data_IF_703212641560
#
_entry.id   IF_703212641560
#
_cell.length_a   1.000
_cell.length_b   1.000
_cell.length_c   1.000
_cell.angle_alpha   90.00
_cell.angle_beta   90.00
_cell.angle_gamma   90.00
#
_symmetry.space_group_name_H-M   'P 1'
#
loop_
_entity.id
_entity.type
_entity.pdbx_description
1 polymer ?
#
# COMPACT_ATOMS: atom_id res chain seq x y z
N UNK A 1 21.34 -15.09 11.00
CA UNK A 1 20.41 -14.66 10.85
C UNK A 1 19.80 -13.54 10.37
N UNK A 2 20.40 -12.30 11.01
CA UNK A 2 19.89 -10.75 10.58
C UNK A 2 20.45 -10.56 9.01
N UNK A 3 21.65 -10.85 8.54
CA UNK A 3 21.54 -10.75 7.10
C UNK A 3 21.09 -11.71 6.11
N UNK A 4 20.36 -12.76 6.41
CA UNK A 4 19.43 -13.81 5.59
C UNK A 4 18.39 -13.02 5.20
N UNK A 5 17.66 -12.58 6.34
CA UNK A 5 16.46 -11.47 6.36
C UNK A 5 16.58 -10.26 5.70
N UNK A 6 17.67 -9.56 5.78
CA UNK A 6 18.10 -8.42 4.83
C UNK A 6 18.11 -9.04 3.27
N UNK A 7 18.91 -9.82 3.13
CA UNK A 7 19.53 -10.24 1.66
C UNK A 7 18.71 -11.19 0.33
N UNK A 8 17.72 -11.89 1.75
CA UNK A 8 16.28 -12.74 0.54
C UNK A 8 15.47 -12.37 1.01
N UNK A 9 14.67 -12.05 2.30
CA UNK A 9 13.45 -11.73 2.57
C UNK A 9 12.90 -10.66 2.55
N UNK A 10 13.21 -9.67 2.97
CA UNK A 10 13.29 -8.28 3.05
C UNK A 10 12.96 -8.00 1.16
N UNK A 11 13.30 -8.11 0.31
CA UNK A 11 13.21 -8.02 -1.03
C UNK A 11 12.17 -8.57 -1.76
N UNK A 12 11.72 -9.90 -1.43
CA UNK A 12 11.03 -10.83 -1.68
C UNK A 12 9.50 -9.57 -1.24
N UNK A 13 9.74 -9.36 0.08
CA UNK A 13 8.59 -8.82 0.78
C UNK A 13 8.34 -7.20 0.00
N UNK A 14 9.52 -6.15 -0.50
CA UNK A 14 9.25 -5.14 -1.52
C UNK A 14 8.18 -5.46 -2.88
N UNK A 15 8.74 -6.97 -3.38
CA UNK A 15 7.99 -7.60 -4.83
C UNK A 15 6.51 -7.73 -4.01
N UNK A 16 6.23 -7.91 -3.06
CA UNK A 16 4.80 -8.58 -2.78
C UNK A 16 4.02 -6.75 -3.07
N UNK A 17 4.85 -6.14 -2.46
CA UNK A 17 3.93 -4.40 -2.45
C UNK A 17 3.89 -4.00 -4.00
N UNK A 18 4.92 -4.12 -4.60
CA UNK A 18 5.01 -4.07 -6.53
C UNK A 18 3.94 -4.97 -7.01
N UNK A 19 4.08 -6.13 -6.98
CA UNK A 19 2.61 -7.08 -7.53
C UNK A 19 1.55 -6.69 -6.48
N UNK A 20 0.87 -6.17 -5.79
CA UNK A 20 0.25 -5.87 -5.27
C UNK A 20 -0.22 -4.60 -5.89
N UNK A 21 0.16 -3.36 -6.13
CA UNK A 21 0.24 -2.26 -6.70
C UNK A 21 0.09 -2.20 -8.12
N UNK A 22 0.46 -3.33 -8.74
CA UNK A 22 0.08 -4.13 -10.45
C UNK A 22 -1.32 -4.19 -10.71
N UNK A 23 -1.83 -5.28 -9.40
CA UNK A 23 -2.98 -5.93 -9.31
C UNK A 23 -3.97 -4.83 -9.20
N UNK A 24 -3.64 -4.37 -8.12
CA UNK A 24 -4.41 -3.16 -7.54
C UNK A 24 -4.73 -1.94 -9.03
N UNK A 25 -3.83 -1.68 -10.35
CA UNK A 25 -4.15 -0.67 -10.97
C UNK A 25 -5.26 -1.60 -12.03
N UNK A 26 -4.79 -3.28 -12.75
CA UNK A 26 -5.58 -4.03 -13.19
C UNK A 26 -6.89 -3.77 -12.48
N UNK A 27 -7.16 -4.46 -11.51
CA UNK A 27 -8.53 -4.23 -10.64
C UNK A 27 -9.38 -3.50 -11.10
N UNK A 28 -8.94 -1.98 -11.10
CA UNK A 28 -9.55 -0.73 -11.47
C UNK A 28 -10.57 -0.80 -12.91
N UNK A 29 -9.67 -1.02 -13.89
CA UNK A 29 -10.44 -1.10 -14.79
C UNK A 29 -11.27 -2.46 -15.08
N UNK A 30 -11.25 -3.55 -14.60
CA UNK A 30 -12.19 -5.01 -14.58
C UNK A 30 -12.89 -5.63 -13.35
N UNK A 31 -13.71 -5.77 -13.10
CA UNK A 31 -14.63 -6.50 -12.35
C UNK A 31 -14.96 -8.22 -12.17
N UNK A 32 -14.52 -8.62 -13.21
CA UNK A 32 -14.72 -10.05 -13.51
C UNK A 32 -13.44 -10.81 -14.55
N UNK A 33 -12.95 -10.96 -13.82
CA UNK A 33 -11.36 -12.23 -14.20
C UNK A 33 -12.01 -13.73 -15.20
N UNK A 34 -13.31 -14.20 -15.09
CA UNK A 34 -13.96 -15.49 -15.63
C UNK A 34 -13.33 -16.45 -14.94
N UNK A 35 -11.62 -16.24 -14.31
CA UNK A 35 -11.00 -17.56 -13.83
C UNK A 35 -10.49 -17.03 -11.96
N UNK A 36 -10.78 -15.77 -11.93
CA UNK A 36 -10.89 -15.57 -10.46
C UNK A 36 -12.17 -14.61 -9.83
N UNK A 37 -12.76 -15.19 -9.19
CA UNK A 37 -13.82 -14.32 -8.39
C UNK A 37 -13.33 -12.45 -8.06
N UNK A 38 -14.10 -12.09 -8.19
CA UNK A 38 -13.09 -10.17 -7.43
C UNK A 38 -13.07 -9.87 -6.12
N UNK A 39 -13.78 -11.19 -5.21
CA UNK A 39 -13.63 -11.32 -3.91
C UNK A 39 -11.81 -11.92 -3.71
N UNK A 40 -11.57 -12.92 -4.80
CA UNK A 40 -10.32 -13.67 -4.59
C UNK A 40 -9.14 -12.97 -4.73
N UNK A 41 -9.59 -12.02 -6.37
CA UNK A 41 -7.91 -11.30 -6.86
C UNK A 41 -7.99 -9.98 -5.28
N UNK A 42 -9.08 -9.27 -4.92
CA UNK A 42 -9.06 -8.32 -3.87
C UNK A 42 -8.45 -9.14 -2.81
N UNK A 43 -8.58 -10.41 -1.93
CA UNK A 43 -7.57 -10.49 -1.06
C UNK A 43 -6.42 -11.26 -1.19
N UNK A 44 -5.75 -11.85 -2.63
CA UNK A 44 -4.52 -11.62 -3.27
C UNK A 44 -3.82 -10.65 -3.28
N UNK A 45 -4.76 -9.41 -3.44
CA UNK A 45 -3.76 -7.92 -3.35
C UNK A 45 -3.99 -7.24 -1.84
N UNK A 46 -4.82 -7.53 -1.30
CA UNK A 46 -4.72 -7.49 0.36
C UNK A 46 -3.31 -8.09 1.42
N UNK A 47 -3.46 -9.14 1.09
CA UNK A 47 -2.34 -10.26 1.44
C UNK A 47 -1.23 -9.44 1.13
N UNK A 48 -0.79 -9.26 -0.14
CA UNK A 48 0.32 -9.09 -0.69
C UNK A 48 0.71 -7.54 -0.03
N UNK A 49 -0.32 -6.34 0.21
CA UNK A 49 -0.21 -5.42 0.64
C UNK A 49 0.70 -5.63 2.28
N UNK A 50 -0.23 -6.52 2.98
CA UNK A 50 0.50 -7.14 4.23
C UNK A 50 1.72 -7.74 4.02
N UNK A 51 2.18 -7.95 3.09
CA UNK A 51 3.48 -8.98 3.34
C UNK A 51 4.17 -7.69 3.07
N UNK A 52 3.88 -6.61 1.98
CA UNK A 52 4.60 -5.72 1.39
C UNK A 52 4.99 -4.74 2.23
N UNK A 53 3.76 -4.18 3.43
CA UNK A 53 4.05 -3.27 4.53
C UNK A 53 5.06 -4.00 5.34
N UNK A 54 4.98 -5.19 5.76
CA UNK A 54 6.06 -5.53 6.79
C UNK A 54 7.34 -5.57 5.94
N UNK A 55 7.71 -5.89 5.05
CA UNK A 55 8.84 -5.65 4.20
C UNK A 55 9.43 -4.26 4.56
N UNK A 56 8.42 -3.41 3.95
CA UNK A 56 8.73 -1.71 4.22
C UNK A 56 9.23 -1.28 5.22
N UNK A 57 8.13 -1.90 6.62
CA UNK A 57 8.30 -1.38 8.04
C UNK A 57 9.91 -1.88 8.41
N UNK A 58 10.11 -3.34 7.97
CA UNK A 58 11.35 -3.73 8.88
C UNK A 58 12.76 -2.87 8.31
N UNK A 59 12.18 -2.55 6.65
CA UNK A 59 13.78 -2.07 6.13
C UNK A 59 13.93 -0.66 6.61
N UNK A 60 12.46 0.17 6.82
CA UNK A 60 12.21 1.60 6.97
C UNK A 60 12.53 1.82 8.62
N UNK A 61 12.93 0.62 9.80
CA UNK A 61 12.62 0.61 11.09
C UNK A 61 12.54 2.23 11.53
N UNK A 62 11.17 2.74 11.39
CA UNK A 62 10.82 3.78 11.83
C UNK A 62 10.79 3.88 13.33
N UNK A 63 11.23 4.96 13.78
CA UNK A 63 11.10 5.12 15.62
C UNK A 63 10.16 4.48 16.08
N UNK A 64 9.99 3.77 17.15
CA UNK A 64 9.04 3.82 18.22
C UNK A 64 7.81 4.98 18.16
N UNK A 65 6.69 5.12 19.00
CA UNK A 65 5.88 6.28 18.48
C UNK A 65 6.05 7.52 17.16
N UNK A 66 6.95 7.04 16.66
CA UNK A 66 6.47 8.21 15.46
C UNK A 66 5.24 7.58 14.17
N UNK A 67 5.65 8.87 13.60
CA UNK A 67 4.29 8.25 12.51
C UNK A 67 4.17 7.77 11.42
N UNK A 68 5.58 7.14 11.41
CA UNK A 68 6.08 5.84 10.25
C UNK A 68 5.95 4.82 10.83
N UNK A 69 5.66 4.54 11.81
CA UNK A 69 5.38 3.64 12.93
C UNK A 69 4.06 3.18 13.01
N UNK A 70 3.26 4.44 13.54
CA UNK A 70 2.03 4.26 13.58
C UNK A 70 1.26 4.59 11.75
N UNK A 71 1.41 4.80 11.46
CA UNK A 71 1.28 4.65 9.52
C UNK A 71 1.23 3.54 9.58
N UNK A 72 2.57 2.60 9.88
CA UNK A 72 2.70 0.96 9.37
C UNK A 72 2.26 0.45 10.27
N UNK A 73 1.76 0.07 11.85
CA UNK A 73 0.93 -0.40 12.64
C UNK A 73 -0.63 -0.05 11.85
N UNK A 74 -1.14 0.99 11.60
CA UNK A 74 -2.80 0.95 10.73
C UNK A 74 -2.64 0.82 9.15
N UNK A 75 -1.37 0.10 8.73
CA UNK A 75 -1.50 -0.29 7.53
C UNK A 75 -1.88 -1.83 7.55
N UNK A 76 -0.72 -2.47 8.47
CA UNK A 76 -1.09 -3.56 8.75
C UNK A 76 -2.04 -4.48 9.37
N UNK A 77 -3.02 -3.90 10.39
CA UNK A 77 -4.17 -3.97 11.07
C UNK A 77 -5.50 -3.84 10.10
N UNK A 78 -5.08 -2.55 9.22
CA UNK A 78 -5.92 -2.73 7.92
C UNK A 78 -5.98 -3.91 7.17
N UNK A 79 -5.05 -4.04 6.42
CA UNK A 79 -4.73 -5.52 5.59
C UNK A 79 -5.21 -6.55 5.87
N UNK A 80 -4.72 -7.01 7.30
CA UNK A 80 -5.38 -8.39 8.47
C UNK A 80 -6.63 -7.91 8.56
N UNK A 81 -6.95 -6.71 8.28
CA UNK A 81 -9.05 -7.26 8.62
C UNK A 81 -9.52 -6.94 7.29
N UNK A 82 -8.75 -6.63 5.92
CA UNK A 82 -9.20 -6.81 4.49
C UNK A 82 -8.86 -8.15 4.43
N UNK A 83 -7.49 -8.72 4.44
CA UNK A 83 -7.35 -10.02 4.02
C UNK A 83 -8.48 -11.11 4.78
N UNK A 84 -8.55 -10.79 6.10
CA UNK A 84 -9.44 -11.88 6.86
C UNK A 84 -10.67 -11.87 6.01
N UNK A 85 -10.96 -11.30 5.44
CA UNK A 85 -12.42 -11.38 4.57
C UNK A 85 -12.38 -12.58 3.92
N UNK A 86 -11.41 -13.12 3.22
CA UNK A 86 -11.36 -14.32 2.38
C UNK A 86 -11.94 -15.75 3.09
N UNK A 87 -11.90 -15.44 4.59
CA UNK A 87 -11.73 -16.61 5.51
C UNK A 87 -12.61 -16.23 6.59
N UNK A 88 -13.23 -15.35 6.75
CA UNK A 88 -14.08 -14.60 7.61
C UNK A 88 -15.59 -13.85 7.13
N UNK A 89 -16.67 -14.44 7.21
CA UNK A 89 -17.69 -13.57 6.67
C UNK A 89 -18.59 -12.52 7.68
N UNK A 90 -18.22 -11.52 7.70
CA UNK A 90 -18.73 -10.33 8.28
C UNK A 90 -20.17 -10.21 7.93
N UNK A 91 -20.83 -9.86 9.27
CA UNK A 91 -22.33 -9.27 9.18
C UNK A 91 -22.19 -7.87 8.72
N UNK A 92 -21.14 -7.04 9.33
CA UNK A 92 -21.26 -5.60 8.53
C UNK A 92 -19.93 -5.63 7.56
N UNK A 93 -20.19 -5.09 6.48
CA UNK A 93 -18.77 -4.94 5.53
C UNK A 93 -17.55 -3.95 5.70
N UNK A 94 -16.49 -4.23 6.62
CA UNK A 94 -15.85 -3.38 7.07
C UNK A 94 -14.60 -2.48 5.99
N UNK A 95 -14.99 -3.28 5.00
CA UNK A 95 -14.02 -2.82 3.89
C UNK A 95 -13.84 -1.51 3.93
N UNK A 96 -14.90 -0.62 3.79
CA UNK A 96 -15.07 1.10 3.42
C UNK A 96 -14.09 1.86 5.09
N UNK A 97 -13.96 0.96 6.03
CA UNK A 97 -13.41 1.66 7.40
C UNK A 97 -12.14 1.35 7.18
N UNK A 98 -11.51 0.26 6.89
CA UNK A 98 -10.12 -0.65 6.56
C UNK A 98 -9.52 -0.03 5.50
N UNK A 99 -10.26 0.05 4.33
CA UNK A 99 -9.49 0.90 3.30
C UNK A 99 -9.33 1.89 3.22
N UNK A 100 -10.22 3.32 3.99
CA UNK A 100 -9.64 4.18 4.27
C UNK A 100 -8.47 4.22 5.42
N UNK A 101 -8.67 3.92 6.53
CA UNK A 101 -7.91 3.38 7.42
C UNK A 101 -6.01 3.11 6.78
N UNK A 102 -6.46 2.18 5.69
CA UNK A 102 -5.24 1.50 5.14
C UNK A 102 -4.45 3.17 4.20
N UNK A 103 -5.71 3.42 3.59
CA UNK A 103 -4.97 4.59 2.79
C UNK A 103 -4.05 5.82 3.46
N UNK A 104 -4.65 6.06 5.33
CA UNK A 104 -4.40 7.43 5.89
C UNK A 104 -2.75 6.39 6.33
N UNK A 105 -2.91 4.66 6.56
CA UNK A 105 -1.78 4.88 7.25
C UNK A 105 -0.36 4.45 6.19
N UNK A 106 -0.60 4.26 5.22
CA UNK A 106 0.68 4.52 4.05
C UNK A 106 0.92 5.92 3.59
N UNK A 107 -0.34 6.51 3.85
CA UNK A 107 0.23 8.08 3.52
C UNK A 107 1.33 8.83 4.71
N UNK A 108 1.01 8.40 6.19
CA UNK A 108 1.89 8.39 7.07
C UNK A 108 3.18 7.68 7.44
N UNK A 109 3.11 6.97 6.19
CA UNK A 109 4.62 5.45 6.47
C UNK A 109 5.13 6.42 5.12
N UNK A 110 4.50 6.71 4.50
CA UNK A 110 5.54 7.51 3.20
C UNK A 110 6.00 8.46 3.70
N UNK A 111 4.84 9.52 4.17
CA UNK A 111 5.51 11.02 4.46
C UNK A 111 6.74 10.93 5.83
N UNK A 112 6.55 10.03 6.46
CA UNK A 112 7.52 9.71 7.27
C UNK A 112 8.58 9.39 6.71
N UNK A 113 8.83 7.81 5.75
CA UNK A 113 10.28 7.82 5.05
C UNK A 113 10.75 8.51 4.06
N UNK A 114 9.79 9.68 3.42
CA UNK A 114 10.04 10.62 2.49
C UNK A 114 10.48 12.11 4.05
N UNK A 115 10.10 12.12 4.44
CA UNK A 115 10.82 13.11 5.58
C UNK A 115 12.04 12.63 5.98
N UNK A 116 12.39 11.62 6.15
CA UNK A 116 13.76 10.96 6.76
C UNK A 116 14.51 10.57 5.25
N UNK A 117 14.05 11.03 4.13
CA UNK A 117 15.03 11.04 2.99
C UNK A 117 15.30 9.36 2.80
N UNK A 118 14.15 8.65 3.02
CA UNK A 118 14.66 7.09 2.45
C UNK A 118 13.89 6.65 1.47
N UNK A 119 12.88 7.70 0.94
CA UNK A 119 12.77 7.13 -0.19
C UNK A 119 12.29 8.30 -1.01
N UNK A 120 11.72 8.33 -2.50
CA UNK A 120 11.69 9.54 -2.73
C UNK A 120 10.12 9.98 -2.36
N UNK A 121 9.41 11.41 -3.03
CA UNK A 121 8.16 11.86 -2.44
C UNK A 121 7.47 11.43 -2.93
N UNK A 122 7.15 11.09 -4.14
CA UNK A 122 6.14 10.38 -5.11
C UNK A 122 5.52 9.55 -4.68
N UNK A 123 5.82 8.29 -3.99
CA UNK A 123 5.12 7.33 -3.59
C UNK A 123 3.41 7.85 -2.66
N UNK A 124 4.07 8.91 -1.56
CA UNK A 124 3.16 9.52 -0.89
C UNK A 124 2.16 10.26 -1.77
N UNK A 125 2.90 10.91 -2.53
CA UNK A 125 1.75 11.94 -3.56
C UNK A 125 0.86 11.05 -4.04
N UNK A 126 1.07 9.75 -4.55
CA UNK A 126 0.03 8.97 -4.80
C UNK A 126 -1.20 8.57 -3.90
N UNK A 127 -0.68 8.60 -3.03
CA UNK A 127 -1.51 7.74 -2.15
C UNK A 127 -2.53 9.24 -1.47
N UNK A 128 -1.89 10.43 -1.60
CA UNK A 128 -2.85 11.61 -1.41
C UNK A 128 -3.57 11.79 -2.51
N UNK A 129 -3.72 11.90 -3.93
CA UNK A 129 -4.09 12.24 -5.02
C UNK A 129 -4.96 10.94 -5.19
N UNK A 130 -4.93 9.38 -4.42
CA UNK A 130 -6.15 8.34 -4.71
C UNK A 130 -6.78 8.75 -3.47
N UNK A 131 -6.37 9.78 -2.24
CA UNK A 131 -7.43 10.04 -1.21
C UNK A 131 -8.33 11.00 -1.84
N UNK A 132 -8.03 11.85 -2.34
CA UNK A 132 -8.69 13.64 -2.79
C UNK A 132 -9.78 12.76 -3.87
N UNK A 133 -9.26 11.82 -4.41
CA UNK A 133 -9.80 11.33 -5.79
C UNK A 133 -11.09 10.73 -5.59
N UNK A 134 -10.95 9.51 -4.50
CA UNK A 134 -11.31 9.05 -3.73
C UNK A 134 -12.92 9.69 -2.80
N UNK A 135 -12.46 10.84 -2.45
CA UNK A 135 -13.26 11.85 -1.66
C UNK A 135 -14.04 12.60 -2.11
N UNK A 136 -13.64 12.61 -3.50
CA UNK A 136 -14.23 13.75 -4.62
C UNK A 136 -15.05 12.63 -5.39
N UNK A 137 -14.83 11.39 -5.66
CA UNK A 137 -16.11 10.47 -6.50
C UNK A 137 -16.94 10.44 -5.42
N UNK A 138 -17.14 10.94 -3.73
CA UNK A 138 -18.52 9.98 -3.10
C UNK A 138 -19.55 11.70 -3.42
N UNK A 139 -19.26 12.67 -4.00
CA UNK A 139 -19.71 13.73 -4.23
C UNK A 139 -20.33 14.22 -5.43
N UNK A 140 -19.66 13.66 -6.63
CA UNK A 140 -19.78 14.26 -7.83
C UNK A 140 -20.28 12.79 -8.60
N UNK A 141 -21.33 13.32 -9.92
CA UNK A 141 -22.05 11.63 -10.75
C UNK A 141 -20.96 11.15 -11.41
N UNK A 142 -19.87 11.68 -11.53
CA UNK A 142 -18.67 10.66 -12.07
C UNK A 142 -18.05 9.57 -11.24
N UNK A 143 -18.68 9.18 -10.01
CA UNK A 143 -18.37 8.28 -9.16
C UNK A 143 -17.44 7.30 -9.66
N UNK A 144 -17.55 6.37 -10.70
CA UNK A 144 -16.80 5.30 -11.47
C UNK A 144 -15.67 6.16 -11.73
N UNK A 145 -15.22 7.01 -12.75
CA UNK A 145 -14.28 7.53 -13.04
C UNK A 145 -13.19 8.15 -11.77
N UNK A 146 -13.44 8.31 -10.61
CA UNK A 146 -12.44 9.28 -9.90
C UNK A 146 -12.54 7.82 -9.13
N UNK A 147 -13.30 6.70 -8.70
CA UNK A 147 -12.60 5.47 -8.17
C UNK A 147 -11.84 4.73 -9.06
N UNK A 148 -11.66 5.00 -10.52
CA UNK A 148 -11.11 3.65 -11.31
C UNK A 148 -9.48 4.74 -11.00
N UNK A 149 -9.25 6.40 -11.12
CA UNK A 149 -8.34 6.76 -10.91
C UNK A 149 -7.46 6.80 -9.37
N UNK A 150 -8.85 6.79 -8.47
CA UNK A 150 -7.92 6.63 -7.19
C UNK A 150 -7.60 5.23 -7.25
N UNK A 151 -8.06 4.27 -7.52
CA UNK A 151 -7.83 2.43 -7.37
C UNK A 151 -6.10 2.73 -8.31
N UNK A 152 -5.86 3.50 -9.32
CA UNK A 152 -4.62 3.74 -10.03
C UNK A 152 -3.51 4.39 -10.06
N UNK A 153 -4.34 5.44 -8.89
CA UNK A 153 -3.19 6.45 -7.81
C UNK A 153 -2.58 5.45 -6.91
N UNK A 154 -3.59 4.57 -6.21
CA UNK A 154 -2.94 3.41 -5.30
C UNK A 154 -1.74 2.98 -5.61
N UNK A 155 -2.41 2.05 -6.62
CA UNK A 155 -1.70 0.80 -7.63
C UNK A 155 -0.24 1.37 -7.65
N UNK A 156 0.10 2.81 -8.04
CA UNK A 156 1.26 3.16 -8.38
C UNK A 156 1.80 3.80 -7.27
N UNK A 157 1.14 4.24 -6.65
CA UNK A 157 1.97 4.57 -5.04
C UNK A 157 2.48 3.38 -4.29
N UNK A 158 1.57 2.06 -4.32
CA UNK A 158 2.13 0.63 -3.66
C UNK A 158 3.29 0.14 -4.79
N UNK A 159 3.33 0.60 -5.80
CA UNK A 159 4.24 -0.11 -6.82
C UNK A 159 5.70 0.83 -6.48
N UNK A 160 5.61 1.96 -6.22
CA UNK A 160 6.91 2.72 -5.87
C UNK A 160 7.00 2.53 -4.19
N UNK A 161 6.18 2.14 -3.72
CA UNK A 161 7.00 1.89 -1.92
C UNK A 161 7.34 0.65 -1.96
N UNK A 162 6.86 -0.22 -3.01
CA UNK A 162 8.01 -1.53 -3.34
C UNK A 162 9.44 -1.24 -3.59
N UNK A 163 9.23 -0.85 -4.80
CA UNK A 163 10.49 -0.38 -5.72
C UNK A 163 11.27 0.09 -5.01
N UNK A 164 10.72 1.68 -4.08
CA UNK A 164 11.96 2.33 -3.07
C UNK A 164 12.35 1.25 -1.95
N UNK A 165 11.59 0.45 -1.69
CA UNK A 165 11.85 -0.26 -0.66
C UNK A 165 12.68 -1.24 -0.82
N UNK A 166 12.85 -1.59 -2.37
CA UNK A 166 14.27 -2.46 -2.72
C UNK A 166 15.52 -1.88 -2.76
N UNK A 167 15.66 -0.78 -3.75
CA UNK A 167 16.59 0.00 -4.45
C UNK A 167 17.30 1.02 -3.67
N UNK A 168 16.94 0.91 -1.67
CA UNK A 168 17.17 2.23 -1.05
C UNK A 168 18.01 3.37 -1.64
N UNK A 169 17.48 4.09 -2.02
CA UNK A 169 18.12 4.92 -2.96
C UNK A 169 18.86 5.85 -2.26
N UNK A 170 20.21 5.93 -2.13
CA UNK A 170 21.30 6.46 -1.88
C UNK A 170 21.80 7.74 -2.59
N UNK A 171 20.36 8.28 -2.86
CA UNK A 171 20.82 9.62 -3.67
C UNK A 171 21.48 10.60 -3.37
N UNK A 172 21.25 10.81 -2.00
CA UNK A 172 21.97 12.34 -1.17
C UNK A 172 22.76 12.41 -0.35
N UNK A 173 23.66 11.69 -0.35
CA UNK A 173 25.20 12.35 0.07
C UNK A 173 26.55 11.96 -0.10
N UNK A 174 26.70 11.71 -2.05
CA UNK A 174 27.90 12.29 -2.57
C UNK A 174 28.04 13.11 -2.95
N UNK A 175 27.79 14.63 -2.17
CA UNK A 175 28.15 15.67 -2.45
C UNK A 175 29.63 15.96 -1.05
N UNK A 176 31.00 15.86 -2.20
CA UNK A 176 32.38 16.52 -2.17
C UNK A 176 32.05 17.47 -1.11
#
# INVERSE_FOLDING_TARGET
MLDYLQKELLPKLGFALMFAGILRIISSFQSDWGILSQKDLYGIIDISLFLGTVGFYFKMRPSFLSLGFLGSMLSLLSTAILASRLWIDYQTNPYFISAGALLIGYILMTASAWRWKRIFFLPFLFFLVSMILGAIGNFVSAVRFFYLLSGVSFGIGAFLTGHFSQYQISFLYKKV
#
